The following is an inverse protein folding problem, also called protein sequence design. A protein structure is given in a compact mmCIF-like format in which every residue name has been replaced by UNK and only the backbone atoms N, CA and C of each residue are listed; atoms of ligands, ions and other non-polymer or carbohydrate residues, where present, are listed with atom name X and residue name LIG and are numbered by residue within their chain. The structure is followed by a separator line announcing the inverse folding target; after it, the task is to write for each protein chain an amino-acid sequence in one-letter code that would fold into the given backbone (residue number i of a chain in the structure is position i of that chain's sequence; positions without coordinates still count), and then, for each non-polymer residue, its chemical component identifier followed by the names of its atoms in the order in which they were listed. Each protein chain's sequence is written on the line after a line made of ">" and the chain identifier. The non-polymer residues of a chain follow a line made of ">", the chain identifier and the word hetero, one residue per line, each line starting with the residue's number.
data_IF_811259835724
#
_entry.id   IF_811259835724
#
_cell.length_a   1.000
_cell.length_b   1.000
_cell.length_c   1.000
_cell.angle_alpha   90.00
_cell.angle_beta   90.00
_cell.angle_gamma   90.00
#
_symmetry.space_group_name_H-M   'P 1'
#
loop_
_entity.id
_entity.type
_entity.pdbx_description
1 polymer ?
#
# COMPACT_ATOMS: atom_id res chain seq x y z
N UNK A 1 -14.14 -13.96 -19.17
CA UNK A 1 -14.17 -14.35 -17.35
C UNK A 1 -13.29 -14.62 -17.01
N UNK A 2 -12.85 -15.79 -17.41
CA UNK A 2 -11.80 -16.29 -16.76
C UNK A 2 -10.59 -15.89 -15.98
N UNK A 3 -9.89 -14.73 -16.64
CA UNK A 3 -8.72 -14.02 -16.83
C UNK A 3 -9.31 -13.28 -15.53
N UNK A 4 -10.30 -12.66 -15.60
CA UNK A 4 -10.97 -11.60 -14.69
C UNK A 4 -11.23 -12.71 -13.17
N UNK A 5 -11.53 -13.80 -13.35
CA UNK A 5 -11.67 -14.27 -11.96
C UNK A 5 -10.52 -14.88 -11.60
N UNK A 6 -9.23 -15.05 -12.06
CA UNK A 6 -7.82 -15.64 -11.73
C UNK A 6 -7.23 -13.66 -11.41
N UNK A 7 -7.74 -12.81 -11.31
CA UNK A 7 -7.16 -11.73 -10.45
C UNK A 7 -7.67 -11.74 -9.29
N UNK A 8 -8.85 -11.96 -8.93
CA UNK A 8 -9.22 -11.80 -7.83
C UNK A 8 -9.43 -12.25 -6.67
N UNK A 9 -9.81 -13.93 -7.15
CA UNK A 9 -8.87 -15.11 -6.16
C UNK A 9 -7.15 -14.44 -5.66
N UNK A 10 -6.55 -13.91 -5.65
CA UNK A 10 -5.15 -13.58 -5.06
C UNK A 10 -5.34 -12.38 -4.28
N UNK A 11 -5.98 -11.68 -4.34
CA UNK A 11 -6.51 -10.49 -3.31
C UNK A 11 -6.23 -10.72 -2.21
N UNK A 12 -7.26 -11.69 -1.54
CA UNK A 12 -7.17 -12.02 -0.40
C UNK A 12 -6.34 -12.47 0.58
N UNK A 13 -5.64 -13.62 -0.70
CA UNK A 13 -4.71 -14.55 0.00
C UNK A 13 -3.05 -13.92 0.11
N UNK A 14 -3.51 -12.58 -0.85
CA UNK A 14 -2.11 -12.12 -0.70
C UNK A 14 -2.09 -11.20 0.47
N UNK A 15 -2.71 -10.79 1.40
CA UNK A 15 -2.70 -10.00 2.63
C UNK A 15 -1.97 -11.02 3.68
N UNK A 16 -2.95 -12.29 3.39
CA UNK A 16 -2.11 -13.18 4.15
C UNK A 16 -0.70 -13.99 3.91
N UNK A 17 -0.44 -14.04 2.79
CA UNK A 17 0.64 -14.18 2.13
C UNK A 17 2.22 -13.39 2.77
N UNK A 18 1.65 -11.89 2.82
CA UNK A 18 2.48 -10.84 3.33
C UNK A 18 2.56 -10.81 4.78
N UNK A 19 1.45 -11.49 5.38
CA UNK A 19 1.64 -11.67 7.10
C UNK A 19 2.46 -12.69 7.06
N UNK A 20 2.10 -13.72 6.34
CA UNK A 20 3.31 -14.88 6.19
C UNK A 20 4.84 -14.46 6.32
N UNK A 21 5.10 -14.28 5.23
CA UNK A 21 6.46 -13.79 4.94
C UNK A 21 6.86 -12.54 5.93
N UNK A 22 5.96 -11.24 6.63
CA UNK A 22 6.86 -10.78 7.55
C UNK A 22 7.31 -11.81 8.89
N UNK A 23 6.27 -12.85 9.07
CA UNK A 23 6.12 -13.62 10.29
C UNK A 23 7.70 -14.66 10.00
N UNK A 24 7.88 -15.06 8.63
CA UNK A 24 8.93 -15.48 9.00
C UNK A 24 10.54 -14.92 9.04
N UNK A 25 10.09 -13.34 8.91
CA UNK A 25 11.29 -12.17 8.69
C UNK A 25 11.82 -11.75 7.43
N UNK A 26 10.70 -11.95 6.56
CA UNK A 26 11.47 -11.11 5.38
C UNK A 26 10.49 -10.01 5.71
N UNK A 27 11.46 -8.67 5.19
CA UNK A 27 10.85 -7.48 5.09
C UNK A 27 9.88 -6.96 4.16
N UNK A 28 8.81 -6.04 3.97
CA UNK A 28 7.65 -5.64 3.66
C UNK A 28 8.28 -3.94 3.62
N UNK A 29 8.03 -3.61 2.45
CA UNK A 29 8.32 -2.18 2.11
C UNK A 29 7.78 -1.53 1.67
N UNK A 30 6.52 -0.65 2.27
CA UNK A 30 5.31 -0.08 2.05
C UNK A 30 6.14 0.96 1.28
N UNK A 31 5.93 1.79 0.31
CA UNK A 31 6.19 2.75 -0.87
C UNK A 31 5.13 3.47 -0.91
N UNK A 32 4.85 4.90 -1.62
CA UNK A 32 3.78 5.73 -1.95
C UNK A 32 4.30 5.95 -3.28
N UNK A 33 2.67 5.13 -4.15
CA UNK A 33 3.04 5.39 -5.30
C UNK A 33 2.84 6.33 -6.16
N UNK A 34 3.39 6.46 -7.48
CA UNK A 34 3.32 7.98 -8.13
C UNK A 34 4.84 8.56 -8.61
N UNK A 35 5.89 7.31 -8.01
CA UNK A 35 7.12 7.70 -7.75
C UNK A 35 8.22 6.85 -8.97
N UNK A 36 9.52 6.93 -8.77
CA UNK A 36 10.59 6.16 -9.60
C UNK A 36 10.71 5.63 -8.28
N UNK A 37 9.87 4.71 -7.24
CA UNK A 37 10.81 3.74 -6.56
C UNK A 37 11.31 2.27 -7.37
N UNK A 38 12.73 2.41 -6.73
CA UNK A 38 13.09 1.36 -7.62
C UNK A 38 13.12 -0.38 -6.77
N UNK A 39 12.00 -0.90 -7.42
CA UNK A 39 11.38 -2.35 -7.20
C UNK A 39 12.40 -2.94 -6.90
N UNK A 40 13.10 -2.94 -7.82
CA UNK A 40 14.39 -4.19 -8.06
C UNK A 40 15.47 -4.22 -7.52
N UNK A 41 15.71 -2.88 -6.41
CA UNK A 41 16.70 -3.04 -5.26
C UNK A 41 16.30 -3.62 -4.10
N UNK A 42 14.95 -3.48 -3.83
CA UNK A 42 13.85 -3.70 -2.70
C UNK A 42 14.22 -5.20 -2.90
N UNK A 43 13.95 -5.86 -4.28
CA UNK A 43 13.81 -7.95 -4.47
C UNK A 43 15.04 -7.82 -4.20
N UNK A 44 16.24 -7.27 -4.82
CA UNK A 44 17.73 -7.75 -4.40
C UNK A 44 18.02 -7.67 -3.19
N UNK A 45 17.17 -6.67 -2.18
CA UNK A 45 17.34 -7.20 -0.47
C UNK A 45 16.82 -8.42 -0.07
N UNK A 46 15.90 -9.45 -1.01
CA UNK A 46 15.20 -10.06 -0.69
C UNK A 46 13.78 -9.66 0.21
N UNK A 47 13.39 -8.47 0.19
CA UNK A 47 12.34 -7.88 0.09
C UNK A 47 11.14 -7.92 -0.16
N UNK A 48 9.84 -7.90 0.37
CA UNK A 48 9.07 -7.64 -0.75
C UNK A 48 8.29 -5.86 -0.85
N UNK A 49 8.36 -5.30 -2.32
CA UNK A 49 7.99 -4.43 -2.12
C UNK A 49 6.43 -4.05 -2.28
N UNK A 50 5.68 -3.02 -1.81
CA UNK A 50 4.12 -3.08 -1.40
C UNK A 50 4.43 -1.23 -2.07
N UNK A 51 3.55 -0.95 -3.00
CA UNK A 51 2.59 0.23 -3.51
C UNK A 51 1.47 0.56 -2.68
N UNK A 52 1.57 1.89 -1.86
CA UNK A 52 0.11 1.65 -1.10
C UNK A 52 -0.20 3.09 -1.94
N UNK A 53 -1.49 2.06 -2.72
CA UNK A 53 -2.80 3.24 -3.41
C UNK A 53 -4.37 3.06 -2.62
N UNK A 54 -4.05 2.43 -1.55
CA UNK A 54 -5.62 2.80 -1.21
C UNK A 54 -6.10 4.02 -0.79
N UNK A 55 -7.35 4.26 -1.30
CA UNK A 55 -8.11 5.19 -1.06
C UNK A 55 -9.64 5.00 -1.72
N UNK A 56 -10.53 5.98 -1.41
CA UNK A 56 -12.08 5.77 -1.59
C UNK A 56 -12.65 6.04 -0.41
N UNK A 57 -11.84 6.11 0.81
CA UNK A 57 -12.54 6.41 2.35
C UNK A 57 -12.34 7.70 2.58
N UNK A 58 -13.49 8.32 2.95
CA UNK A 58 -14.00 9.54 3.35
C UNK A 58 -12.95 10.36 4.65
N UNK A 59 -13.18 8.98 5.51
CA UNK A 59 -12.27 8.92 6.83
C UNK A 59 -11.08 9.55 6.92
N UNK A 60 -10.06 8.91 6.11
CA UNK A 60 -9.14 9.03 6.27
C UNK A 60 -8.53 10.29 5.82
N UNK A 61 -9.33 10.85 5.04
CA UNK A 61 -8.47 12.47 4.20
C UNK A 61 -8.92 13.28 5.72
N UNK A 62 -10.05 13.58 6.44
CA UNK A 62 -10.48 13.96 7.13
C UNK A 62 -9.64 14.00 8.05
N UNK A 63 -9.06 12.42 8.61
CA UNK A 63 -8.00 12.30 10.02
C UNK A 63 -6.90 12.76 9.70
N UNK A 64 -6.34 13.55 8.24
CA UNK A 64 -5.15 13.76 7.52
C UNK A 64 -4.83 15.61 8.27
N UNK A 65 -6.09 15.91 8.35
CA UNK A 65 -6.39 17.49 8.51
C UNK A 65 -5.62 18.22 10.23
N UNK A 66 -5.04 17.16 11.19
CA UNK A 66 -4.58 17.25 11.93
C UNK A 66 -3.08 17.84 11.60
N UNK A 67 -2.63 17.20 10.38
CA UNK A 67 -1.25 17.22 9.83
C UNK A 67 -0.80 17.91 8.63
N UNK A 68 -1.73 18.16 8.18
CA UNK A 68 -1.73 18.70 6.81
C UNK A 68 -2.87 20.08 6.12
N UNK A 69 -2.29 20.94 5.69
CA UNK A 69 -3.48 21.69 5.13
C UNK A 69 -4.32 21.12 4.14
N UNK A 70 -5.74 21.60 4.26
CA UNK A 70 -6.79 20.86 3.53
C UNK A 70 -6.59 21.08 2.50
N UNK A 71 -5.70 21.79 1.45
CA UNK A 71 -5.86 22.07 -0.10
C UNK A 71 -4.44 20.97 -0.56
N UNK A 72 -3.94 20.14 0.03
CA UNK A 72 -3.45 19.40 -0.42
C UNK A 72 -4.14 17.82 -1.11
N UNK A 73 -3.62 17.41 -2.12
CA UNK A 73 -4.25 16.18 -2.99
C UNK A 73 -4.88 15.24 -2.08
N UNK A 74 -6.18 14.69 -1.95
CA UNK A 74 -6.81 13.73 -1.40
C UNK A 74 -6.13 12.46 -0.89
N UNK A 75 -5.73 11.69 -2.44
CA UNK A 75 -4.82 10.70 -2.14
C UNK A 75 -3.56 10.46 -1.00
N UNK A 76 -2.84 11.84 -1.75
CA UNK A 76 -1.79 12.02 -0.63
C UNK A 76 -2.34 11.94 1.02
N UNK A 77 -3.69 12.82 1.40
CA UNK A 77 -4.36 13.06 2.04
C UNK A 77 -4.54 11.75 3.29
N UNK A 78 -5.18 11.08 2.15
CA UNK A 78 -5.72 9.38 2.70
C UNK A 78 -4.23 8.86 3.20
N UNK A 79 -3.24 8.33 2.29
CA UNK A 79 -2.55 7.86 2.58
C UNK A 79 -1.82 8.81 4.31
N UNK A 80 -1.69 9.39 4.68
CA UNK A 80 -1.31 9.94 6.14
C UNK A 80 -2.55 9.83 7.00
N UNK A 81 -3.69 9.36 6.27
CA UNK A 81 -4.85 9.15 7.35
C UNK A 81 -5.10 7.74 7.85
N UNK A 82 -4.54 6.67 6.66
CA UNK A 82 -4.66 5.48 6.99
C UNK A 82 -3.68 5.08 7.82
N UNK A 83 -2.66 5.67 7.84
CA UNK A 83 -1.68 5.07 9.00
C UNK A 83 -2.22 5.51 10.47
N UNK A 84 -2.71 6.39 10.86
CA UNK A 84 -3.52 7.31 12.19
C UNK A 84 -4.57 6.11 12.91
#
# INVERSE_FOLDING_TARGET
>A
MKAINSLQAPQQQWLLDLTKARNSGTKIIGYTPGGYMPEELIYACGAIPVALIRGGDPEPVAASAQYVPRFLDTFARAQIGYRM
#
